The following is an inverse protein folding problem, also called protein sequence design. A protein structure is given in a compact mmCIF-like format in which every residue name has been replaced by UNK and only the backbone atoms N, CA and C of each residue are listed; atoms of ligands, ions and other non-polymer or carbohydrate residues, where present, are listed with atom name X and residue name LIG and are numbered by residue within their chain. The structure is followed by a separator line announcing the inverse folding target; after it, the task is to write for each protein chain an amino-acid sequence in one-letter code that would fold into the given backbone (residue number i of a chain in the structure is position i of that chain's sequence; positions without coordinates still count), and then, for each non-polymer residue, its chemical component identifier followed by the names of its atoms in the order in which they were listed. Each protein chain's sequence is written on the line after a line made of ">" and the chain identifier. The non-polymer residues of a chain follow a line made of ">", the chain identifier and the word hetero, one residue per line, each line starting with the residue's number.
data_IF_603559013593
#
_entry.id   IF_603559013593
#
_cell.length_a   1.000
_cell.length_b   1.000
_cell.length_c   1.000
_cell.angle_alpha   90.00
_cell.angle_beta   90.00
_cell.angle_gamma   90.00
#
_symmetry.space_group_name_H-M   'P 1'
#
loop_
_entity.id
_entity.type
_entity.pdbx_description
1 polymer ?
#
# COMPACT_ATOMS: atom_id res chain seq x y z
N UNK A 1 -26.93 -43.48 -18.14
CA UNK A 1 -26.94 -42.25 -18.52
C UNK A 1 -26.75 -41.27 -17.99
N UNK A 2 -26.15 -41.22 -16.66
CA UNK A 2 -26.08 -40.14 -15.12
C UNK A 2 -24.83 -39.28 -15.28
N UNK A 3 -23.60 -39.68 -15.93
CA UNK A 3 -22.36 -39.15 -15.59
C UNK A 3 -21.96 -38.05 -16.72
N UNK A 4 -22.58 -37.99 -17.86
CA UNK A 4 -22.29 -37.29 -18.63
C UNK A 4 -22.54 -35.56 -18.16
N UNK A 5 -23.79 -35.39 -17.58
CA UNK A 5 -24.12 -34.29 -17.20
C UNK A 5 -23.46 -33.27 -16.18
N UNK A 6 -22.94 -34.10 -15.85
CA UNK A 6 -22.10 -33.28 -14.45
C UNK A 6 -20.90 -32.84 -14.74
N UNK A 7 -20.55 -33.16 -16.29
CA UNK A 7 -19.10 -32.46 -16.89
C UNK A 7 -19.49 -31.43 -17.70
N UNK A 8 -21.13 -31.00 -18.08
CA UNK A 8 -21.44 -29.73 -18.85
C UNK A 8 -22.02 -28.74 -17.90
N UNK A 9 -22.45 -29.16 -16.49
CA UNK A 9 -22.80 -27.86 -15.62
C UNK A 9 -21.71 -27.43 -15.10
N UNK A 10 -20.32 -28.12 -15.07
CA UNK A 10 -19.48 -27.97 -14.39
C UNK A 10 -18.18 -26.87 -15.61
N UNK A 11 -18.32 -27.08 -16.87
CA UNK A 11 -17.88 -26.04 -18.04
C UNK A 11 -18.75 -24.52 -18.13
N UNK A 12 -20.14 -24.96 -17.99
CA UNK A 12 -20.91 -23.49 -17.66
C UNK A 12 -20.67 -22.66 -16.36
N UNK A 13 -20.42 -22.91 -15.53
CA UNK A 13 -20.08 -22.70 -14.07
C UNK A 13 -18.61 -21.61 -14.14
N UNK A 14 -17.64 -22.41 -14.87
CA UNK A 14 -16.06 -22.26 -15.28
C UNK A 14 -16.36 -21.27 -15.87
N UNK A 15 -17.64 -21.39 -16.70
CA UNK A 15 -16.97 -19.75 -18.11
C UNK A 15 -17.82 -18.57 -17.34
N UNK A 16 -18.67 -18.84 -16.70
CA UNK A 16 -19.51 -17.80 -15.74
C UNK A 16 -18.55 -17.18 -14.75
N UNK A 17 -17.58 -18.06 -13.92
CA UNK A 17 -16.83 -17.59 -12.78
C UNK A 17 -15.78 -16.78 -13.76
N UNK A 18 -15.23 -17.23 -15.03
CA UNK A 18 -14.01 -16.55 -15.63
C UNK A 18 -14.67 -15.51 -15.82
N UNK A 19 -15.94 -15.13 -16.70
CA UNK A 19 -16.49 -13.79 -17.29
C UNK A 19 -16.87 -13.23 -16.17
N UNK A 20 -17.37 -13.74 -14.62
CA UNK A 20 -18.09 -12.24 -13.78
C UNK A 20 -16.27 -12.09 -12.96
N UNK A 21 -15.22 -12.88 -13.26
CA UNK A 21 -13.63 -12.18 -12.90
C UNK A 21 -13.76 -10.71 -13.51
N UNK A 22 -13.47 -11.45 -14.92
CA UNK A 22 -12.94 -10.50 -15.65
C UNK A 22 -14.16 -9.11 -15.86
N UNK A 23 -15.30 -9.11 -15.60
CA UNK A 23 -15.89 -7.87 -15.32
C UNK A 23 -15.09 -6.63 -14.03
N UNK A 24 -15.10 -8.34 -12.91
CA UNK A 24 -14.64 -7.72 -11.76
C UNK A 24 -13.82 -7.04 -12.05
N UNK A 25 -12.33 -7.45 -12.62
CA UNK A 25 -10.76 -7.09 -13.09
C UNK A 25 -11.30 -5.37 -13.87
N UNK A 26 -11.99 -5.83 -14.77
CA UNK A 26 -12.79 -4.33 -16.02
C UNK A 26 -13.18 -3.25 -14.82
N UNK A 27 -14.09 -3.16 -13.94
CA UNK A 27 -14.61 -2.67 -13.47
C UNK A 27 -13.55 -1.90 -12.08
N UNK A 28 -12.52 -2.72 -11.85
CA UNK A 28 -11.44 -2.76 -10.36
C UNK A 28 -10.56 -1.37 -11.02
N UNK A 29 -9.99 -1.88 -12.37
CA UNK A 29 -8.70 -1.27 -13.46
C UNK A 29 -9.71 -0.01 -13.70
N UNK A 30 -10.82 0.21 -14.41
CA UNK A 30 -11.60 1.37 -14.55
C UNK A 30 -11.04 2.77 -14.06
N UNK A 31 -11.44 2.60 -13.18
CA UNK A 31 -10.74 4.42 -12.74
C UNK A 31 -9.39 4.72 -12.90
N UNK A 32 -8.42 3.62 -12.60
CA UNK A 32 -6.71 4.00 -13.12
C UNK A 32 -6.89 3.65 -14.81
N UNK A 33 -7.30 3.17 -15.44
CA UNK A 33 -7.36 3.79 -16.79
C UNK A 33 -7.88 5.02 -16.96
N UNK A 34 -9.07 4.70 -16.58
CA UNK A 34 -10.09 6.80 -16.47
C UNK A 34 -8.58 7.37 -16.14
N UNK A 35 -7.85 7.70 -15.14
CA UNK A 35 -7.04 8.87 -14.53
C UNK A 35 -6.02 8.49 -15.94
N UNK A 36 -5.37 7.42 -16.06
CA UNK A 36 -4.53 7.84 -17.38
C UNK A 36 -4.90 8.32 -18.58
N UNK A 37 -5.70 8.01 -19.40
CA UNK A 37 -6.26 8.85 -20.47
C UNK A 37 -6.71 10.21 -19.80
N UNK A 38 -6.95 10.71 -18.52
CA UNK A 38 -7.28 12.13 -18.13
C UNK A 38 -5.96 12.91 -18.12
N UNK A 39 -4.94 12.34 -17.92
CA UNK A 39 -3.37 12.78 -17.70
C UNK A 39 -3.26 13.07 -18.94
N UNK A 40 -3.49 13.07 -20.41
CA UNK A 40 -3.34 13.27 -21.10
C UNK A 40 -4.46 14.53 -21.89
N UNK A 41 -5.10 14.95 -20.71
CA UNK A 41 -6.31 16.22 -20.90
C UNK A 41 -5.79 17.43 -21.16
N UNK A 42 -6.17 18.43 -22.05
CA UNK A 42 -5.32 19.58 -21.97
C UNK A 42 -6.17 20.80 -20.74
N UNK A 43 -6.75 20.16 -20.42
CA UNK A 43 -8.04 21.25 -19.56
C UNK A 43 -7.37 20.76 -18.10
N UNK A 44 -7.41 21.92 -16.84
CA UNK A 44 -7.17 21.50 -15.87
C UNK A 44 -8.21 20.73 -15.03
N UNK A 45 -9.76 20.48 -15.84
CA UNK A 45 -10.30 20.18 -15.29
C UNK A 45 -10.60 19.22 -15.60
N UNK A 46 -10.20 17.63 -14.90
CA UNK A 46 -10.56 16.30 -15.57
C UNK A 46 -11.90 16.33 -16.00
N UNK A 47 -12.17 16.19 -16.74
CA UNK A 47 -13.60 16.16 -17.26
C UNK A 47 -13.88 15.39 -18.93
N UNK A 48 -15.05 14.64 -19.20
CA UNK A 48 -15.30 14.42 -20.68
C UNK A 48 -16.75 15.27 -20.95
N UNK A 49 -16.49 15.37 -22.14
CA UNK A 49 -15.73 15.37 -23.27
C UNK A 49 -13.79 15.73 -22.94
N UNK A 50 -12.99 15.36 -23.53
CA UNK A 50 -11.65 15.84 -23.70
C UNK A 50 -11.38 16.96 -24.14
N UNK A 51 -10.78 18.22 -24.01
CA UNK A 51 -10.72 19.45 -25.14
C UNK A 51 -9.43 19.35 -25.98
N UNK A 52 -8.72 18.59 -25.77
CA UNK A 52 -7.62 17.70 -26.69
C UNK A 52 -6.79 17.08 -25.81
N UNK A 53 -5.76 15.99 -26.64
CA UNK A 53 -4.32 15.43 -26.24
C UNK A 53 -3.42 16.44 -25.86
N UNK A 54 -2.57 16.63 -24.73
CA UNK A 54 -1.51 17.01 -24.48
C UNK A 54 -0.90 16.28 -23.76
N UNK A 55 0.58 16.42 -23.72
CA UNK A 55 1.80 16.23 -22.63
C UNK A 55 2.07 17.17 -22.27
N UNK A 56 1.53 18.25 -21.43
CA UNK A 56 1.67 19.39 -20.62
C UNK A 56 2.25 18.98 -19.49
N UNK A 57 1.15 18.39 -18.85
CA UNK A 57 1.23 18.23 -17.43
C UNK A 57 2.63 16.72 -17.32
N UNK A 58 3.01 15.95 -18.23
CA UNK A 58 4.52 15.34 -17.92
C UNK A 58 5.65 16.37 -18.02
N UNK A 59 5.45 17.70 -19.18
CA UNK A 59 6.56 18.81 -19.28
C UNK A 59 6.67 19.17 -17.86
N UNK A 60 5.74 19.71 -17.59
CA UNK A 60 5.37 20.49 -15.91
C UNK A 60 5.81 19.69 -14.83
N UNK A 61 5.72 18.44 -14.61
CA UNK A 61 6.08 17.37 -13.73
C UNK A 61 8.11 17.70 -13.78
N UNK A 62 8.40 17.35 -14.98
CA UNK A 62 9.99 17.38 -15.78
C UNK A 62 10.21 18.57 -14.75
N UNK A 63 10.25 20.19 -14.92
CA UNK A 63 10.36 21.15 -14.90
C UNK A 63 10.29 21.23 -13.41
N UNK A 64 9.65 20.54 -12.28
CA UNK A 64 9.45 20.84 -11.08
C UNK A 64 10.33 19.85 -10.30
N UNK A 65 10.87 20.72 -9.53
CA UNK A 65 12.20 20.01 -8.72
C UNK A 65 11.69 19.23 -7.80
N UNK A 66 10.99 20.40 -7.02
CA UNK A 66 10.41 19.90 -5.74
C UNK A 66 9.73 18.65 -5.55
N UNK A 67 8.53 18.53 -6.39
CA UNK A 67 7.91 17.27 -6.39
C UNK A 67 8.98 16.28 -7.46
N UNK A 68 10.13 16.20 -8.25
CA UNK A 68 11.10 15.65 -8.48
C UNK A 68 11.69 14.86 -7.10
N UNK A 69 11.89 15.75 -6.28
CA UNK A 69 12.75 15.75 -5.16
C UNK A 69 12.26 14.94 -4.37
N UNK A 70 10.73 15.10 -3.92
CA UNK A 70 9.51 14.66 -2.87
C UNK A 70 9.24 13.52 -3.44
N UNK A 71 9.58 12.96 -4.75
CA UNK A 71 9.41 11.48 -5.47
C UNK A 71 10.50 10.77 -4.55
N UNK A 72 11.84 10.69 -5.23
CA UNK A 72 12.92 10.65 -5.09
C UNK A 72 13.32 9.76 -3.45
N UNK A 73 12.46 11.04 -2.68
CA UNK A 73 12.77 10.73 -1.17
C UNK A 73 11.85 10.00 -0.75
N UNK A 74 10.63 10.10 -0.95
CA UNK A 74 9.75 8.65 -0.91
C UNK A 74 9.81 7.48 -1.17
N UNK A 75 10.23 7.15 -2.60
CA UNK A 75 10.80 6.18 -2.77
C UNK A 75 12.49 5.84 -2.22
N UNK A 76 12.85 6.33 -1.98
CA UNK A 76 13.86 5.62 -1.05
C UNK A 76 13.44 6.00 0.52
N UNK A 77 12.58 6.51 0.69
CA UNK A 77 12.36 5.64 2.10
C UNK A 77 11.18 4.57 2.12
N UNK A 78 10.40 4.23 1.32
CA UNK A 78 9.55 3.37 0.41
C UNK A 78 10.68 1.67 0.44
N UNK A 79 11.63 1.98 0.29
CA UNK A 79 12.94 0.81 0.14
C UNK A 79 13.37 0.72 1.19
N UNK A 80 14.32 1.67 1.95
CA UNK A 80 14.34 1.25 3.35
C UNK A 80 13.85 0.88 4.51
N UNK A 81 12.15 1.75 4.23
CA UNK A 81 11.23 0.66 5.36
C UNK A 81 11.00 -0.80 5.14
N UNK A 82 10.97 -0.91 3.84
CA UNK A 82 10.45 -2.22 3.31
C UNK A 82 11.52 -3.03 3.44
N UNK A 83 12.74 -2.76 3.40
CA UNK A 83 14.34 -3.88 3.55
C UNK A 83 13.82 -3.75 5.22
N UNK A 84 14.16 -2.85 6.07
CA UNK A 84 14.25 -2.69 7.54
C UNK A 84 12.88 -3.56 8.24
N UNK A 85 12.09 -3.48 8.03
CA UNK A 85 10.19 -4.11 8.94
C UNK A 85 10.67 -5.26 8.10
N UNK A 86 11.07 -5.70 6.72
CA UNK A 86 11.10 -7.08 6.25
C UNK A 86 12.15 -7.74 7.09
N UNK A 87 13.40 -7.53 7.42
CA UNK A 87 14.14 -8.10 8.22
C UNK A 87 13.94 -8.22 9.75
N UNK A 88 13.05 -7.15 10.07
CA UNK A 88 13.05 -7.50 11.29
C UNK A 88 11.68 -8.20 11.92
N UNK A 89 10.88 -8.01 10.87
CA UNK A 89 9.25 -8.81 10.60
C UNK A 89 9.81 -10.26 10.74
N UNK A 90 10.41 -10.78 9.79
CA UNK A 90 11.11 -12.32 9.64
C UNK A 90 11.40 -12.79 11.13
N UNK A 91 12.55 -11.94 11.08
CA UNK A 91 13.09 -12.55 12.59
C UNK A 91 12.36 -12.64 13.78
N UNK A 92 11.46 -11.73 13.91
CA UNK A 92 10.41 -11.96 15.09
C UNK A 92 9.34 -13.16 14.89
N UNK A 93 8.59 -12.84 13.52
CA UNK A 93 7.84 -13.60 13.34
C UNK A 93 8.45 -15.45 13.13
N UNK A 94 9.59 -15.81 12.99
CA UNK A 94 10.50 -16.89 12.91
C UNK A 94 10.68 -16.82 14.43
N UNK A 95 11.14 -16.07 15.69
CA UNK A 95 10.64 -16.40 16.74
C UNK A 95 9.87 -16.87 17.69
N UNK A 96 8.63 -15.96 17.01
CA UNK A 96 7.23 -16.24 17.54
C UNK A 96 6.64 -17.31 17.06
N UNK A 97 6.93 -17.84 16.22
CA UNK A 97 6.44 -19.35 15.71
C UNK A 97 7.28 -20.52 16.25
N UNK A 98 9.02 -20.68 15.85
CA UNK A 98 9.44 -21.63 16.34
C UNK A 98 10.02 -21.71 17.84
N UNK A 99 10.36 -20.61 18.70
CA UNK A 99 10.48 -21.05 19.77
C UNK A 99 9.67 -21.05 20.81
N UNK A 100 9.52 -21.49 21.79
CA UNK A 100 9.14 -21.16 23.59
C UNK A 100 9.85 -20.37 24.28
N UNK A 101 9.70 -19.55 24.64
CA UNK A 101 10.28 -18.16 25.69
C UNK A 101 9.24 -17.62 26.69
N UNK A 102 9.71 -17.39 27.99
CA UNK A 102 8.87 -16.14 28.79
C UNK A 102 9.17 -15.13 28.12
N UNK A 103 7.41 -14.85 28.00
CA UNK A 103 7.19 -13.34 27.75
C UNK A 103 6.84 -13.36 26.20
N UNK A 104 6.38 -14.33 25.44
CA UNK A 104 6.60 -14.53 23.95
C UNK A 104 5.02 -13.53 23.47
N UNK A 105 3.80 -14.14 24.79
CA UNK A 105 2.63 -13.49 24.65
C UNK A 105 2.93 -11.85 24.74
N UNK A 106 3.64 -11.54 25.37
CA UNK A 106 4.02 -9.82 25.70
C UNK A 106 4.61 -9.22 24.29
N UNK A 107 5.43 -9.87 23.70
CA UNK A 107 6.05 -9.50 22.22
C UNK A 107 4.96 -9.67 21.10
N UNK A 108 4.02 -10.88 21.47
CA UNK A 108 3.14 -10.81 20.52
C UNK A 108 2.03 -10.07 19.92
N UNK A 109 1.69 -9.42 21.59
CA UNK A 109 0.66 -8.08 21.79
C UNK A 109 1.73 -7.12 20.90
N UNK A 110 2.64 -6.61 21.91
CA UNK A 110 3.43 -5.77 21.41
C UNK A 110 3.43 -5.51 19.82
N UNK A 111 3.80 -6.15 19.22
CA UNK A 111 3.12 -6.29 17.83
C UNK A 111 2.45 -5.69 17.04
N UNK A 112 1.24 -6.66 17.85
CA UNK A 112 -0.19 -6.28 17.02
C UNK A 112 -0.51 -5.22 17.79
N UNK A 113 -0.26 -4.41 18.56
CA UNK A 113 -0.97 -3.22 19.19
C UNK A 113 -0.57 -2.21 18.10
N UNK A 114 0.31 -1.92 17.33
CA UNK A 114 0.11 -0.81 15.95
C UNK A 114 -1.21 -0.88 14.98
N UNK A 115 -1.51 -2.14 15.32
CA UNK A 115 -2.23 -2.49 13.98
C UNK A 115 -3.85 -2.29 14.16
N UNK A 116 -4.03 -2.27 15.42
CA UNK A 116 -5.22 -2.17 15.93
C UNK A 116 -5.66 -0.93 16.49
N UNK A 117 -4.60 0.48 16.66
CA UNK A 117 -4.97 1.48 16.71
C UNK A 117 -4.92 2.47 15.19
N UNK A 118 -6.30 3.14 15.31
CA UNK A 118 -5.85 3.39 13.43
C UNK A 118 -4.73 4.54 13.46
N UNK A 119 -4.33 4.69 12.11
CA UNK A 119 -3.15 4.98 11.75
C UNK A 119 -2.92 6.37 12.40
N UNK A 120 -3.79 7.06 11.62
CA UNK A 120 -3.67 9.26 11.64
C UNK A 120 -3.50 8.54 13.13
N UNK A 121 -4.38 8.13 14.12
CA UNK A 121 -4.26 8.48 15.37
C UNK A 121 -2.83 8.49 15.85
N UNK A 122 -1.93 7.26 15.52
CA UNK A 122 -0.73 7.05 15.78
C UNK A 122 0.18 7.90 15.17
N UNK A 123 0.01 8.37 13.90
CA UNK A 123 0.70 9.32 13.28
C UNK A 123 0.94 10.77 14.30
N UNK A 124 -0.29 10.99 14.57
CA UNK A 124 -0.69 12.50 15.27
C UNK A 124 -0.06 12.02 16.91
N UNK A 125 0.17 10.81 17.66
CA UNK A 125 0.59 10.35 18.85
C UNK A 125 2.16 10.85 18.61
N UNK A 126 2.82 10.00 17.71
CA UNK A 126 4.14 9.98 17.35
C UNK A 126 4.65 11.28 17.31
N UNK A 127 3.95 12.78 16.44
CA UNK A 127 4.10 13.99 16.50
C UNK A 127 4.32 14.50 17.67
N UNK A 128 3.21 14.05 18.43
CA UNK A 128 3.21 14.93 19.45
C UNK A 128 4.06 14.54 20.44
N UNK A 129 4.56 13.02 20.57
CA UNK A 129 6.07 12.35 21.08
C UNK A 129 7.19 13.70 20.88
N UNK A 130 7.56 13.54 19.59
CA UNK A 130 8.53 13.66 19.02
C UNK A 130 8.68 15.32 19.35
N UNK A 131 7.05 16.33 19.28
CA UNK A 131 7.10 17.58 19.95
C UNK A 131 7.76 17.82 21.26
N UNK A 132 7.40 16.41 21.74
CA UNK A 132 7.63 16.94 23.49
C UNK A 132 8.74 16.34 24.15
N UNK A 133 9.42 16.31 23.54
CA UNK A 133 10.81 15.38 23.50
C UNK A 133 11.73 16.86 23.16
N UNK A 134 11.32 17.62 22.16
CA UNK A 134 11.92 18.50 21.42
C UNK A 134 12.51 18.59 20.02
N UNK A 135 12.21 17.25 19.80
CA UNK A 135 13.27 16.36 18.71
C UNK A 135 12.90 17.72 17.07
N UNK A 136 13.75 17.51 16.53
CA UNK A 136 13.66 18.21 15.16
C UNK A 136 12.66 17.08 14.17
N UNK A 137 11.81 17.37 13.48
CA UNK A 137 11.52 16.48 12.15
C UNK A 137 12.74 16.07 11.58
N UNK A 138 12.50 14.32 11.85
CA UNK A 138 14.56 14.18 10.62
C UNK A 138 13.83 13.01 10.25
N UNK A 139 14.31 12.65 8.67
CA UNK A 139 13.65 11.79 7.72
C UNK A 139 13.59 10.37 8.41
N UNK A 140 14.87 10.26 9.09
CA UNK A 140 14.66 8.80 10.31
C UNK A 140 13.61 8.73 10.88
N UNK A 141 13.11 9.65 11.77
CA UNK A 141 11.48 9.35 12.59
C UNK A 141 10.69 9.28 11.46
N UNK A 142 10.89 9.81 10.61
CA UNK A 142 10.13 9.59 9.61
C UNK A 142 9.83 7.72 8.93
N UNK A 143 10.52 7.13 8.77
CA UNK A 143 11.47 5.81 8.58
C UNK A 143 10.83 4.98 9.80
N UNK A 144 11.44 5.17 10.88
CA UNK A 144 11.12 4.77 12.29
C UNK A 144 9.16 4.48 12.77
N UNK A 145 8.29 6.11 12.13
CA UNK A 145 7.58 6.08 12.23
C UNK A 145 6.71 4.45 11.44
N UNK A 146 7.20 4.45 9.85
CA UNK A 146 6.82 3.82 8.70
C UNK A 146 7.24 2.50 9.31
N UNK A 147 8.54 1.93 9.97
CA UNK A 147 9.00 0.69 10.20
C UNK A 147 7.69 0.32 11.58
N UNK A 148 7.41 0.67 12.35
CA UNK A 148 6.39 0.94 13.31
C UNK A 148 5.20 0.21 12.69
N UNK A 149 4.34 0.90 11.93
CA UNK A 149 2.87 0.47 11.30
C UNK A 149 3.37 -0.47 10.40
N UNK A 150 4.15 -0.68 9.41
CA UNK A 150 4.51 -1.85 8.75
C UNK A 150 4.73 -3.20 9.35
N UNK A 151 5.61 -3.25 10.75
CA UNK A 151 6.11 -4.48 11.39
C UNK A 151 4.86 -5.12 11.71
N UNK A 152 3.70 -4.90 12.13
CA UNK A 152 2.86 -6.04 12.52
C UNK A 152 1.88 -6.56 11.77
N UNK A 153 2.27 -5.95 9.78
CA UNK A 153 1.66 -6.47 8.73
C UNK A 153 2.71 -7.51 8.00
N UNK A 154 3.46 -7.48 8.50
CA UNK A 154 5.12 -8.31 8.09
C UNK A 154 5.12 -9.14 9.26
N UNK A 155 4.56 -9.51 10.25
CA UNK A 155 4.33 -10.93 11.42
C UNK A 155 3.21 -11.55 11.45
N UNK A 156 2.32 -10.63 10.97
CA UNK A 156 1.11 -11.72 10.43
C UNK A 156 0.82 -12.61 9.82
#
# INVERSE_FOLDING_TARGET
>A
MSVTRRKEEGRWAWRLTGFVTLCVYIFMFAPIVATVILSFNASMFGGFPMTGFSLQWYAKLMNNDAVLTAFRTSLWIALVTAAATTAIGVVTAFALVRFEFPGKQALSTLVILPALVPETILGVGLLVLIKAIDQPRTMLLLVLGHILLAVPYVVL
#
